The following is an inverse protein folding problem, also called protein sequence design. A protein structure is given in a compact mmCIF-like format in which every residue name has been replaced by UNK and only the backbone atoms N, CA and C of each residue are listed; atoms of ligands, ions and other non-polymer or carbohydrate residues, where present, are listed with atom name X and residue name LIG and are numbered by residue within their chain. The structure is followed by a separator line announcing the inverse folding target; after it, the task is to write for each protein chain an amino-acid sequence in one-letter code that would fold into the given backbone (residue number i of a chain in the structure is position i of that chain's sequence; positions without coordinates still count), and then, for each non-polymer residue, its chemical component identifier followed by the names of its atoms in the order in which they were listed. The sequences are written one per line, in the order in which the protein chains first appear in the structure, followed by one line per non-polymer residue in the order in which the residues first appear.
data_IF_885693932415
#
_entry.id   IF_885693932415
#
_cell.length_a   1.000
_cell.length_b   1.000
_cell.length_c   1.000
_cell.angle_alpha   90.00
_cell.angle_beta   90.00
_cell.angle_gamma   90.00
#
_symmetry.space_group_name_H-M   'P 1'
#
loop_
_entity.id
_entity.type
_entity.pdbx_description
1 polymer ?
#
# COMPACT_ATOMS: atom_id res chain seq x y z
N UNK A 1 -6.10 -51.34 -20.39
CA UNK A 1 -4.66 -51.32 -20.95
C UNK A 1 -4.66 -50.31 -20.89
N UNK A 2 -3.79 -49.30 -20.51
CA UNK A 2 -2.60 -48.78 -19.52
C UNK A 2 -2.43 -47.30 -19.39
N UNK A 3 -3.22 -47.15 -18.02
CA UNK A 3 -3.41 -45.98 -17.25
C UNK A 3 -2.24 -45.58 -16.14
N UNK A 4 -1.33 -46.38 -15.46
CA UNK A 4 -0.69 -46.45 -14.98
C UNK A 4 1.04 -46.30 -15.25
N UNK A 5 1.45 -46.01 -16.71
CA UNK A 5 2.16 -45.89 -17.29
C UNK A 5 2.56 -44.54 -17.46
N UNK A 6 1.94 -43.25 -17.13
CA UNK A 6 1.57 -41.91 -16.93
C UNK A 6 2.52 -41.56 -15.94
N UNK A 7 1.68 -42.13 -14.54
CA UNK A 7 2.19 -41.40 -13.62
C UNK A 7 3.45 -41.89 -13.02
N UNK A 8 4.06 -43.44 -13.18
CA UNK A 8 5.25 -43.28 -12.65
C UNK A 8 6.65 -42.53 -13.74
N UNK A 9 6.33 -42.30 -14.45
CA UNK A 9 7.27 -41.76 -15.71
C UNK A 9 7.57 -39.84 -14.98
N UNK A 10 6.63 -39.60 -13.70
CA UNK A 10 6.98 -38.22 -13.30
C UNK A 10 7.63 -38.64 -11.84
N UNK A 11 7.99 -39.75 -11.44
CA UNK A 11 8.47 -39.84 -10.42
C UNK A 11 9.96 -40.47 -10.34
N UNK A 12 10.49 -40.22 -11.61
CA UNK A 12 12.01 -40.75 -11.49
C UNK A 12 13.14 -39.45 -12.54
N UNK A 13 12.34 -38.39 -11.89
CA UNK A 13 13.16 -36.90 -12.77
C UNK A 13 13.81 -36.70 -11.15
N UNK A 14 15.02 -37.50 -11.21
CA UNK A 14 16.29 -37.36 -10.46
C UNK A 14 16.01 -35.95 -9.70
N UNK A 15 15.93 -35.39 -7.99
CA UNK A 15 16.49 -34.36 -7.79
C UNK A 15 17.95 -33.89 -8.29
N UNK A 16 17.77 -32.62 -9.28
CA UNK A 16 19.36 -31.88 -9.82
C UNK A 16 20.48 -32.46 -8.53
N UNK A 17 21.07 -32.40 -9.02
CA UNK A 17 22.73 -32.82 -8.45
C UNK A 17 23.31 -31.70 -7.29
N UNK A 18 22.60 -30.44 -7.39
CA UNK A 18 22.91 -29.51 -7.52
C UNK A 18 21.54 -27.86 -7.03
N UNK A 19 20.45 -28.33 -6.31
CA UNK A 19 19.73 -27.64 -6.32
C UNK A 19 20.21 -26.08 -5.86
N UNK A 20 19.05 -25.17 -5.94
CA UNK A 20 19.17 -23.71 -5.57
C UNK A 20 18.68 -23.88 -4.36
N UNK A 21 19.74 -23.11 -3.17
CA UNK A 21 19.25 -22.90 -2.16
C UNK A 21 17.93 -21.89 -1.82
N UNK A 22 17.45 -22.73 -0.91
CA UNK A 22 16.17 -21.74 -0.60
C UNK A 22 16.11 -21.54 0.87
N UNK A 23 15.68 -20.71 0.77
CA UNK A 23 15.14 -19.59 2.68
C UNK A 23 13.83 -19.89 2.96
N UNK A 24 13.26 -19.97 2.54
CA UNK A 24 11.92 -20.10 2.66
C UNK A 24 11.66 -20.40 4.27
N UNK A 25 10.79 -19.79 5.25
CA UNK A 25 10.42 -19.87 6.35
C UNK A 25 11.25 -19.21 6.86
N UNK A 26 12.42 -18.57 7.09
CA UNK A 26 13.83 -17.86 7.12
C UNK A 26 13.06 -16.64 7.40
N UNK A 27 13.68 -15.99 9.23
CA UNK A 27 13.09 -14.75 9.50
C UNK A 27 13.52 -13.35 8.43
N UNK A 28 12.83 -13.01 7.70
CA UNK A 28 13.08 -11.52 7.26
C UNK A 28 14.16 -10.58 7.96
N UNK A 29 13.34 -10.49 9.51
CA UNK A 29 13.71 -9.50 10.17
C UNK A 29 15.38 -9.74 10.79
N UNK A 30 15.62 -10.83 10.67
CA UNK A 30 16.82 -11.72 11.68
C UNK A 30 18.06 -11.39 9.84
N UNK A 31 17.21 -11.20 8.94
CA UNK A 31 17.88 -11.49 7.22
C UNK A 31 18.82 -10.04 7.25
N UNK A 32 18.32 -9.15 8.00
CA UNK A 32 18.28 -8.04 7.96
C UNK A 32 19.05 -7.05 9.32
N UNK A 33 20.38 -7.46 9.23
CA UNK A 33 20.82 -7.52 10.49
C UNK A 33 21.34 -5.63 10.90
N UNK A 34 21.04 -4.69 10.26
CA UNK A 34 21.03 -3.73 10.43
C UNK A 34 19.77 -3.28 11.05
N UNK A 35 18.44 -3.34 10.02
CA UNK A 35 17.24 -2.94 10.50
C UNK A 35 16.96 -2.47 11.90
N UNK A 36 17.16 -3.85 13.14
CA UNK A 36 17.37 -3.03 14.73
C UNK A 36 17.44 -2.19 14.93
N UNK A 37 18.93 -2.09 14.76
CA UNK A 37 19.65 -0.64 15.09
C UNK A 37 19.18 0.82 14.09
N UNK A 38 18.42 0.79 12.92
CA UNK A 38 18.31 1.50 12.14
C UNK A 38 16.79 1.92 12.73
N UNK A 39 16.17 0.94 13.28
CA UNK A 39 14.68 1.39 13.94
C UNK A 39 15.29 1.70 15.06
N UNK A 40 16.03 1.82 15.77
CA UNK A 40 16.26 2.17 17.46
C UNK A 40 17.21 3.59 17.27
N UNK A 41 17.47 4.30 16.11
CA UNK A 41 17.30 5.76 15.99
C UNK A 41 16.73 6.58 16.02
N UNK A 42 15.39 6.04 15.33
CA UNK A 42 14.50 6.79 14.94
C UNK A 42 13.05 6.77 15.44
N UNK A 43 13.18 5.41 16.52
CA UNK A 43 11.62 5.27 17.80
C UNK A 43 12.72 5.88 19.20
N UNK A 44 11.76 5.91 19.88
CA UNK A 44 11.77 6.25 21.43
C UNK A 44 12.31 5.14 21.83
N UNK A 45 13.10 4.51 23.12
CA UNK A 45 13.35 3.63 23.48
C UNK A 45 12.04 2.86 23.97
N UNK A 46 11.41 3.26 25.13
CA UNK A 46 10.43 2.45 25.38
C UNK A 46 9.32 1.91 24.33
N UNK A 47 9.20 2.86 23.28
CA UNK A 47 8.90 2.32 22.19
C UNK A 47 8.96 1.40 21.01
N UNK A 48 10.33 1.10 21.20
CA UNK A 48 11.18 0.21 20.20
C UNK A 48 11.34 -1.42 21.19
N UNK A 49 11.34 -1.15 22.18
CA UNK A 49 11.61 -2.03 23.20
C UNK A 49 10.50 -3.02 23.19
N UNK A 50 9.19 -2.08 22.85
CA UNK A 50 7.80 -2.20 22.79
C UNK A 50 7.75 -3.21 21.59
N UNK A 51 7.78 -2.17 20.39
CA UNK A 51 7.99 -3.09 19.00
C UNK A 51 8.90 -4.30 18.84
N UNK A 52 9.80 -4.50 19.35
CA UNK A 52 10.56 -5.11 18.88
C UNK A 52 10.51 -6.88 18.78
N UNK A 53 9.47 -7.60 19.74
CA UNK A 53 9.21 -8.80 19.56
C UNK A 53 7.83 -8.29 18.56
N UNK A 54 7.33 -7.53 18.22
CA UNK A 54 6.31 -7.35 17.18
C UNK A 54 6.95 -7.03 15.60
N UNK A 55 8.24 -6.72 15.47
CA UNK A 55 9.27 -6.76 14.34
C UNK A 55 10.03 -8.09 14.13
N UNK A 56 10.21 -8.77 14.92
CA UNK A 56 10.81 -10.14 14.97
C UNK A 56 9.59 -10.81 14.77
N UNK A 57 8.50 -11.30 14.84
CA UNK A 57 6.88 -11.77 14.65
C UNK A 57 6.73 -11.79 13.37
N UNK A 58 6.79 -10.19 12.79
CA UNK A 58 6.38 -9.89 11.25
C UNK A 58 7.40 -10.70 10.70
N UNK A 59 8.82 -10.38 10.89
CA UNK A 59 10.16 -10.73 9.97
C UNK A 59 9.54 -12.09 9.48
N UNK A 60 9.54 -13.34 11.16
CA UNK A 60 9.13 -14.94 10.71
C UNK A 60 7.89 -14.70 10.22
N UNK A 61 6.30 -14.19 10.19
CA UNK A 61 5.59 -14.65 9.58
C UNK A 61 5.72 -14.16 8.04
N UNK A 62 6.48 -13.08 7.59
CA UNK A 62 6.81 -12.43 6.66
C UNK A 62 7.80 -13.10 5.39
N UNK A 63 8.24 -14.28 6.24
CA UNK A 63 9.99 -15.17 5.62
C UNK A 63 8.64 -16.65 5.50
N UNK A 64 7.55 -16.88 5.79
CA UNK A 64 6.93 -18.11 5.58
C UNK A 64 5.36 -18.20 5.07
N UNK A 65 4.53 -18.25 6.49
CA UNK A 65 3.10 -18.17 6.31
C UNK A 65 2.71 -16.68 4.96
N UNK A 66 3.23 -15.91 5.31
CA UNK A 66 3.20 -14.62 4.40
C UNK A 66 3.61 -14.31 2.96
N UNK A 67 4.99 -15.21 2.98
CA UNK A 67 4.82 -15.23 1.66
C UNK A 67 4.45 -16.31 1.04
N UNK A 68 3.99 -17.25 1.53
CA UNK A 68 2.98 -18.62 0.80
C UNK A 68 1.68 -18.06 0.21
N UNK A 69 1.02 -17.18 1.38
CA UNK A 69 -0.41 -16.65 0.71
C UNK A 69 0.25 -15.47 -0.16
N UNK A 70 0.91 -14.82 -0.18
CA UNK A 70 1.35 -13.45 -1.46
C UNK A 70 1.33 -14.62 -2.66
N UNK A 71 2.41 -15.69 -2.69
CA UNK A 71 1.82 -16.14 -4.29
C UNK A 71 1.02 -16.98 -4.60
N UNK A 72 -0.15 -16.96 -3.30
CA UNK A 72 -1.37 -17.77 -4.18
C UNK A 72 -1.75 -16.36 -4.49
N UNK A 73 -2.01 -15.76 -3.55
CA UNK A 73 -3.02 -14.43 -4.19
C UNK A 73 -2.65 -14.01 -5.19
N UNK A 74 -0.89 -13.91 -5.61
CA UNK A 74 -1.18 -12.99 -7.17
C UNK A 74 -1.34 -13.84 -7.80
N UNK A 75 -1.14 -15.40 -8.07
CA UNK A 75 -1.42 -16.38 -8.97
C UNK A 75 -3.71 -16.52 -8.74
N UNK A 76 -4.27 -15.90 -8.31
CA UNK A 76 -5.62 -15.67 -7.82
C UNK A 76 -5.92 -13.96 -7.81
N UNK A 77 -6.10 -13.51 -9.12
CA UNK A 77 -6.02 -12.32 -9.04
C UNK A 77 -7.88 -11.82 -8.44
N UNK A 78 -8.33 -10.88 -8.42
CA UNK A 78 -9.85 -10.33 -7.63
C UNK A 78 -10.28 -10.18 -9.04
N UNK A 79 -11.44 -10.76 -9.21
CA UNK A 79 -12.40 -10.92 -10.12
C UNK A 79 -13.42 -9.85 -10.16
N UNK A 80 -14.32 -9.36 -11.02
CA UNK A 80 -15.54 -8.43 -10.74
C UNK A 80 -16.90 -9.49 -11.40
N UNK A 81 -17.74 -8.99 -10.03
CA UNK A 81 -18.79 -9.86 -10.83
C UNK A 81 -20.29 -8.63 -11.29
N UNK A 82 -20.35 -8.59 -12.04
CA UNK A 82 -21.73 -7.80 -11.89
C UNK A 82 -23.01 -7.95 -11.98
N UNK A 83 -23.00 -9.03 -11.55
CA UNK A 83 -24.63 -9.28 -11.85
C UNK A 83 -24.69 -11.22 -10.91
N UNK A 84 -25.41 -11.14 -10.00
CA UNK A 84 -25.96 -12.17 -9.48
C UNK A 84 -26.60 -13.64 -10.16
N UNK A 85 -26.41 -14.60 -9.81
CA UNK A 85 -26.76 -15.88 -10.28
C UNK A 85 -27.91 -15.63 -10.70
N UNK A 86 -28.90 -15.17 -9.88
CA UNK A 86 -30.51 -14.97 -10.11
C UNK A 86 -30.77 -13.72 -11.32
N UNK A 87 -29.94 -13.34 -11.68
CA UNK A 87 -30.20 -11.75 -12.15
C UNK A 87 -30.77 -10.88 -11.97
N UNK A 88 -29.74 -10.46 -10.81
CA UNK A 88 -30.34 -9.07 -10.39
C UNK A 88 -28.79 -8.50 -10.13
N UNK A 89 -28.79 -7.18 -10.29
CA UNK A 89 -27.62 -6.69 -10.84
C UNK A 89 -26.89 -6.43 -9.51
N UNK A 90 -25.51 -6.82 -9.26
CA UNK A 90 -24.51 -6.69 -8.39
C UNK A 90 -23.02 -6.42 -8.32
N UNK A 91 -22.80 -5.54 -7.80
CA UNK A 91 -21.21 -4.94 -8.15
C UNK A 91 -20.39 -5.44 -6.93
N UNK A 92 -19.31 -6.39 -7.29
CA UNK A 92 -18.55 -7.24 -6.50
C UNK A 92 -17.19 -7.54 -6.50
N UNK A 93 -16.27 -7.22 -6.13
CA UNK A 93 -15.28 -7.88 -5.91
C UNK A 93 -15.09 -9.10 -4.99
N UNK A 94 -14.54 -10.19 -5.99
CA UNK A 94 -14.14 -11.42 -5.11
C UNK A 94 -12.50 -11.42 -5.59
N UNK A 95 -12.11 -11.31 -3.82
CA UNK A 95 -10.95 -11.44 -3.89
C UNK A 95 -10.28 -12.80 -2.95
N UNK A 96 -9.09 -13.74 -3.41
CA UNK A 96 -9.51 -14.76 -2.90
C UNK A 96 -9.18 -15.04 -1.01
N UNK A 97 -9.44 -15.89 -0.99
CA UNK A 97 -9.27 -15.59 0.45
C UNK A 97 -7.69 -15.45 1.14
N UNK A 98 -6.83 -16.56 0.54
CA UNK A 98 -5.38 -15.97 1.02
C UNK A 98 -5.26 -14.31 1.04
N UNK A 99 -5.75 -13.52 0.11
CA UNK A 99 -5.42 -11.77 0.04
C UNK A 99 -6.08 -11.49 1.06
N UNK A 100 -7.39 -12.17 1.10
CA UNK A 100 -8.18 -11.66 2.50
C UNK A 100 -7.25 -11.89 4.01
N UNK A 101 -7.03 -12.82 4.29
CA UNK A 101 -5.79 -13.39 5.06
C UNK A 101 -4.52 -12.29 5.45
N UNK A 102 -3.88 -12.03 4.42
CA UNK A 102 -3.24 -11.08 4.46
C UNK A 102 -3.72 -9.46 4.73
N UNK A 103 -5.07 -8.98 4.36
CA UNK A 103 -5.78 -7.98 4.54
C UNK A 103 -5.61 -8.27 5.98
N UNK A 104 -6.60 -9.07 6.61
CA UNK A 104 -6.59 -9.18 7.97
C UNK A 104 -5.50 -9.16 8.66
N UNK A 105 -4.25 -9.83 8.70
CA UNK A 105 -2.89 -9.39 9.26
C UNK A 105 -2.67 -8.27 9.28
N UNK A 106 -2.55 -7.46 8.33
CA UNK A 106 -1.85 -6.12 7.62
C UNK A 106 -2.93 -5.11 8.95
N UNK A 107 -4.02 -4.99 8.53
CA UNK A 107 -5.41 -3.98 8.68
C UNK A 107 -5.59 -4.35 10.53
N UNK A 108 -5.84 -5.49 11.12
CA UNK A 108 -6.75 -6.25 12.02
C UNK A 108 -5.51 -6.60 12.82
N UNK A 109 -4.70 -7.50 12.25
CA UNK A 109 -3.68 -8.25 13.86
C UNK A 109 -1.97 -6.97 14.21
N UNK A 110 -2.08 -6.25 12.86
CA UNK A 110 -0.83 -5.22 13.25
C UNK A 110 -1.88 -3.95 12.96
N UNK A 111 -2.79 -3.61 13.05
CA UNK A 111 -3.20 -2.18 12.72
C UNK A 111 -2.41 -1.48 11.80
N UNK A 112 -1.45 -1.73 11.11
CA UNK A 112 -0.80 -0.96 10.33
C UNK A 112 -1.52 0.38 9.34
N UNK A 113 -2.91 0.48 9.40
CA UNK A 113 -3.61 1.69 9.03
C UNK A 113 -3.43 2.46 10.15
N UNK A 114 -3.87 2.25 10.78
CA UNK A 114 -4.74 2.62 12.08
C UNK A 114 -3.65 3.33 13.07
N UNK A 115 -2.36 2.78 13.41
CA UNK A 115 -1.53 2.67 14.59
C UNK A 115 -1.05 4.36 14.54
N UNK A 116 -0.76 4.97 13.55
CA UNK A 116 -0.55 6.66 13.90
C UNK A 116 -1.60 7.38 13.88
N UNK A 117 -2.97 6.94 13.94
CA UNK A 117 -3.98 7.58 14.53
C UNK A 117 -4.76 7.12 15.83
N UNK A 118 -4.97 6.04 16.04
CA UNK A 118 -5.91 5.40 17.43
C UNK A 118 -4.31 5.53 18.71
N UNK A 119 -4.79 5.25 19.97
CA UNK A 119 -4.20 4.52 20.70
C UNK A 119 -4.43 3.07 20.69
N UNK A 120 -3.64 1.81 21.10
CA UNK A 120 -4.56 0.40 21.78
C UNK A 120 -3.60 -0.38 20.73
N UNK A 121 -3.17 -0.22 19.64
CA UNK A 121 -2.36 -0.37 18.74
C UNK A 121 -1.75 -1.57 19.23
N UNK A 122 -1.22 -2.59 18.70
CA UNK A 122 -0.17 -3.63 19.45
C UNK A 122 -0.49 -3.67 21.11
N UNK A 123 -0.99 -3.23 21.57
CA UNK A 123 -0.92 -2.90 22.91
C UNK A 123 -0.51 -1.58 23.73
N UNK A 124 -0.34 -0.54 22.98
CA UNK A 124 0.93 0.89 23.02
C UNK A 124 -0.15 1.36 23.26
N UNK A 125 -0.15 2.71 24.53
CA UNK A 125 -1.19 3.06 25.22
C UNK A 125 -1.86 4.96 24.24
N UNK A 126 -0.90 5.20 23.20
CA UNK A 126 -0.36 6.16 22.34
C UNK A 126 -0.73 5.74 21.11
N UNK A 127 -1.08 6.88 20.25
CA UNK A 127 -0.94 6.50 18.81
C UNK A 127 0.58 6.40 18.39
N UNK A 128 1.33 6.02 17.30
CA UNK A 128 2.49 5.76 17.25
C UNK A 128 2.92 6.92 16.31
N UNK A 129 4.32 6.91 16.40
CA UNK A 129 4.86 7.78 15.39
C UNK A 129 5.19 6.87 13.82
N UNK A 130 5.37 7.88 12.57
CA UNK A 130 4.87 7.19 11.71
C UNK A 130 5.83 6.02 11.79
N UNK A 131 7.36 6.13 11.81
CA UNK A 131 8.46 4.93 11.68
C UNK A 131 7.57 3.74 12.14
N UNK A 132 7.31 3.70 13.00
CA UNK A 132 6.31 2.24 13.59
C UNK A 132 5.85 1.95 12.51
N UNK A 133 4.90 2.29 11.98
CA UNK A 133 4.46 1.74 10.92
C UNK A 133 5.26 1.49 9.68
N UNK A 134 6.31 2.27 9.52
CA UNK A 134 6.99 1.59 8.40
C UNK A 134 8.03 0.64 8.68
N UNK A 135 8.40 0.62 9.58
CA UNK A 135 9.52 -0.49 10.12
C UNK A 135 8.29 -1.63 10.08
N UNK A 136 7.46 -1.92 10.41
CA UNK A 136 6.70 -2.84 10.14
C UNK A 136 6.08 -3.25 8.67
N UNK A 137 5.81 -2.52 7.94
CA UNK A 137 5.52 -2.14 6.27
C UNK A 137 6.47 -2.43 5.51
N UNK A 138 7.76 -2.40 5.52
CA UNK A 138 9.27 -3.03 5.50
C UNK A 138 9.23 -4.00 5.76
N UNK A 139 9.09 -5.02 6.45
CA UNK A 139 9.35 -6.21 6.57
C UNK A 139 8.01 -6.85 5.67
N UNK A 140 6.73 -6.56 6.03
CA UNK A 140 5.51 -7.11 5.55
C UNK A 140 5.96 -7.22 3.41
N UNK A 141 5.98 -5.90 3.12
CA UNK A 141 6.29 -5.79 1.55
C UNK A 141 7.16 -6.81 1.28
N UNK A 142 8.11 -7.06 1.98
CA UNK A 142 8.97 -8.30 1.14
C UNK A 142 8.22 -9.65 0.88
N UNK A 143 6.76 -9.91 1.72
CA UNK A 143 6.03 -10.82 1.31
C UNK A 143 5.09 -10.53 -0.03
N UNK A 144 4.60 -9.01 0.50
CA UNK A 144 3.01 -9.30 -0.46
C UNK A 144 3.19 -7.07 -0.46
N UNK A 145 3.58 -7.11 -1.72
CA UNK A 145 3.58 -5.26 -2.12
C UNK A 145 2.47 -5.17 -2.44
N UNK A 146 1.32 -5.38 -3.07
CA UNK A 146 -0.14 -5.55 -3.47
C UNK A 146 -1.07 -4.69 -2.44
N UNK A 147 -0.99 -5.29 -1.69
CA UNK A 147 -2.00 -5.01 -0.25
C UNK A 147 -0.72 -3.40 0.66
N UNK A 148 -0.41 -3.42 0.22
CA UNK A 148 0.57 -2.28 0.71
C UNK A 148 -0.01 -0.92 0.48
N UNK A 149 -0.86 -0.91 -1.14
CA UNK A 149 -1.44 0.10 -1.58
C UNK A 149 -2.82 0.56 -0.96
N UNK A 150 -3.35 -0.40 -0.58
CA UNK A 150 -4.76 0.01 0.34
C UNK A 150 -4.34 0.55 1.72
N UNK A 151 -3.46 0.04 1.86
CA UNK A 151 -2.76 -0.06 3.52
C UNK A 151 -2.42 1.73 3.54
N UNK A 152 -1.67 1.61 2.67
CA UNK A 152 -1.32 3.61 2.36
C UNK A 152 -2.57 4.36 2.19
N UNK A 153 -3.16 4.30 1.48
CA UNK A 153 -4.60 4.42 1.05
C UNK A 153 -5.47 4.94 2.09
N UNK A 154 -5.79 3.83 3.28
CA UNK A 154 -6.65 3.82 3.94
C UNK A 154 -5.94 4.98 5.27
N UNK A 155 -4.73 5.25 5.74
CA UNK A 155 -3.86 5.87 6.04
C UNK A 155 -4.05 7.25 5.46
N UNK A 156 -3.62 7.49 4.55
CA UNK A 156 -3.31 8.97 4.08
C UNK A 156 -4.70 9.77 3.75
N UNK A 157 -5.47 8.65 3.28
CA UNK A 157 -6.99 9.43 3.56
C UNK A 157 -7.30 9.95 5.42
N UNK A 158 -6.91 9.23 6.06
CA UNK A 158 -7.67 8.91 7.32
C UNK A 158 -6.63 10.71 7.94
N UNK A 159 -5.61 10.34 7.35
CA UNK A 159 -4.46 11.89 7.66
C UNK A 159 -5.46 13.42 6.53
N UNK A 160 -5.43 13.18 5.28
CA UNK A 160 -6.30 14.00 4.80
C UNK A 160 -7.75 14.22 5.20
N UNK A 161 -8.42 13.71 5.81
CA UNK A 161 -9.52 13.64 6.32
C UNK A 161 -9.31 14.70 7.78
N UNK A 162 -8.58 13.91 8.71
CA UNK A 162 -8.47 14.85 9.47
C UNK A 162 -7.47 16.06 10.10
N UNK A 163 -6.95 16.19 8.64
CA UNK A 163 -6.56 18.07 8.39
C UNK A 163 -7.13 18.57 7.63
N UNK A 164 -8.22 18.39 7.03
CA UNK A 164 -9.14 18.88 5.56
C UNK A 164 -10.43 18.73 6.15
N UNK A 165 -10.84 18.13 6.67
CA UNK A 165 -12.34 17.46 6.61
C UNK A 165 -13.26 18.22 7.64
N UNK A 166 -14.20 18.81 7.28
CA UNK A 166 -15.37 19.20 8.28
C UNK A 166 -15.43 18.35 9.91
N UNK A 167 -15.67 18.70 10.89
CA UNK A 167 -15.83 18.14 11.74
C UNK A 167 -16.67 16.34 11.58
N UNK A 168 -18.15 16.81 11.87
CA UNK A 168 -18.78 16.28 11.10
C UNK A 168 -18.42 14.84 10.71
N UNK A 169 -17.48 15.15 9.48
CA UNK A 169 -17.20 13.89 8.44
C UNK A 169 -15.92 13.51 9.14
N UNK A 170 -15.08 14.33 10.12
CA UNK A 170 -14.37 13.19 10.84
C UNK A 170 -14.65 12.95 11.61
N UNK A 171 -15.59 13.01 12.41
CA UNK A 171 -16.12 12.19 13.38
C UNK A 171 -17.27 10.97 12.92
N UNK A 172 -17.84 10.59 12.02
CA UNK A 172 -18.48 10.16 11.30
C UNK A 172 -17.66 9.14 10.83
N UNK A 173 -16.29 9.43 10.66
CA UNK A 173 -16.49 7.87 9.56
C UNK A 173 -14.69 7.72 10.10
N UNK A 174 -13.93 8.51 11.17
CA UNK A 174 -12.84 8.16 11.47
C UNK A 174 -12.57 6.64 12.49
N UNK A 175 -13.44 6.15 13.25
CA UNK A 175 -13.79 5.31 14.14
C UNK A 175 -13.57 4.04 12.85
N UNK A 176 -14.60 4.01 11.82
CA UNK A 176 -14.56 3.18 10.88
C UNK A 176 -13.60 2.77 10.29
N UNK A 177 -12.40 3.97 10.14
CA UNK A 177 -11.29 4.31 8.95
C UNK A 177 -9.95 3.49 10.20
N UNK A 178 -9.83 3.48 11.55
CA UNK A 178 -9.12 3.42 12.00
C UNK A 178 -9.10 2.08 13.30
N UNK A 179 -10.42 1.60 12.87
CA UNK A 179 -10.52 0.09 13.67
C UNK A 179 -9.82 -0.84 13.39
N UNK A 180 -9.65 -1.80 14.32
CA UNK A 180 -8.34 -3.50 14.18
C UNK A 180 -9.90 -4.37 14.08
N UNK A 181 -10.90 -4.16 14.18
CA UNK A 181 -12.14 -4.94 13.79
C UNK A 181 -12.13 -5.17 12.24
N UNK A 182 -11.71 -5.99 11.79
CA UNK A 182 -11.86 -6.11 10.22
C UNK A 182 -13.37 -6.23 9.40
N UNK A 183 -14.20 -7.16 10.39
CA UNK A 183 -15.42 -6.54 9.92
C UNK A 183 -16.33 -5.47 9.85
N UNK A 184 -16.07 -4.45 10.47
CA UNK A 184 -15.99 -3.12 10.72
C UNK A 184 -15.58 -1.73 10.19
N UNK A 185 -14.18 -2.36 9.35
CA UNK A 185 -13.25 -1.62 8.99
C UNK A 185 -13.92 -0.89 7.87
N UNK A 186 -13.60 0.18 7.49
CA UNK A 186 -13.71 0.61 6.21
C UNK A 186 -12.20 1.13 5.74
N UNK A 187 -11.93 0.40 4.29
CA UNK A 187 -10.84 0.34 3.64
C UNK A 187 -10.87 2.48 2.51
N UNK A 188 -10.01 2.75 2.48
CA UNK A 188 -9.45 4.17 2.22
C UNK A 188 -8.87 3.77 0.87
N UNK A 189 -9.70 4.55 -0.41
CA UNK A 189 -9.10 5.03 -1.74
C UNK A 189 -8.56 6.04 -2.16
N UNK A 190 -8.24 6.17 -3.21
CA UNK A 190 -7.22 7.82 -4.14
C UNK A 190 -7.96 7.64 -5.72
N UNK A 191 -9.04 8.09 -6.20
CA UNK A 191 -9.09 8.61 -7.52
C UNK A 191 -8.93 9.82 -7.99
N UNK A 192 -7.67 9.55 -8.86
CA UNK A 192 -7.30 11.38 -9.40
C UNK A 192 -7.29 11.16 -10.72
N UNK A 193 -6.76 10.13 -11.22
CA UNK A 193 -6.38 9.94 -12.91
C UNK A 193 -7.70 9.51 -13.51
N UNK A 194 -7.92 10.54 -14.98
CA UNK A 194 -8.75 10.07 -15.50
C UNK A 194 -8.24 10.17 -17.45
N UNK A 195 -9.05 9.69 -18.39
CA UNK A 195 -8.04 9.10 -19.34
C UNK A 195 -7.96 10.02 -19.90
N UNK A 196 -8.27 11.14 -20.05
CA UNK A 196 -7.65 12.81 -20.55
C UNK A 196 -6.92 13.57 -19.69
N UNK A 197 -7.11 13.25 -18.03
CA UNK A 197 -6.22 13.74 -17.16
C UNK A 197 -5.22 13.29 -16.21
N UNK A 198 -3.62 13.23 -16.59
CA UNK A 198 -3.11 12.08 -15.89
C UNK A 198 -1.88 13.28 -14.95
N UNK A 199 -1.09 13.39 -15.56
CA UNK A 199 0.39 14.24 -15.54
C UNK A 199 -0.55 15.85 -15.31
N UNK A 200 -1.75 16.13 -16.24
CA UNK A 200 -2.15 17.15 -16.49
C UNK A 200 -3.27 17.48 -15.60
N UNK A 201 -3.40 17.46 -13.99
CA UNK A 201 -4.68 17.43 -13.63
C UNK A 201 -5.53 18.46 -13.20
N UNK A 202 -4.89 19.74 -14.02
CA UNK A 202 -5.80 21.28 -14.58
C UNK A 202 -7.38 20.36 -15.99
N UNK A 203 -6.92 19.15 -16.37
CA UNK A 203 -7.86 19.14 -17.41
C UNK A 203 -8.96 18.17 -16.79
N UNK A 204 -8.83 18.03 -15.35
CA UNK A 204 -10.19 17.59 -14.56
C UNK A 204 -11.02 17.20 -15.37
N UNK A 205 -12.16 16.32 -15.68
CA UNK A 205 -13.42 16.32 -16.27
C UNK A 205 -14.65 16.06 -15.37
N UNK A 206 -14.07 15.15 -14.88
CA UNK A 206 -15.51 14.73 -13.38
C UNK A 206 -15.61 16.02 -12.74
N UNK A 207 -17.18 16.10 -13.22
CA UNK A 207 -17.93 17.02 -12.59
C UNK A 207 -18.72 16.77 -11.25
N UNK A 208 -18.71 18.18 -10.35
CA UNK A 208 -19.44 17.66 -8.69
C UNK A 208 -20.32 18.93 -9.30
N UNK A 209 -21.75 18.78 -9.36
CA UNK A 209 -22.99 19.25 -9.48
C UNK A 209 -23.34 19.78 -7.80
N UNK A 210 -23.26 20.74 -7.05
CA UNK A 210 -23.98 21.32 -5.83
C UNK A 210 -25.68 20.34 -5.62
N UNK A 211 -25.78 19.55 -4.66
CA UNK A 211 -26.97 18.85 -3.77
C UNK A 211 -27.41 19.09 -2.39
N UNK A 212 -27.65 20.28 -1.97
CA UNK A 212 -27.81 20.28 -0.50
C UNK A 212 -26.62 21.01 -0.06
N UNK A 213 -26.39 20.39 1.14
CA UNK A 213 -24.84 20.36 2.20
C UNK A 213 -23.95 19.15 1.14
N UNK A 214 -24.07 18.66 0.03
CA UNK A 214 -23.27 17.66 -0.75
C UNK A 214 -23.06 18.23 -2.01
N UNK A 215 -22.36 17.22 -3.01
CA UNK A 215 -22.55 17.27 -3.79
C UNK A 215 -22.81 16.06 -5.24
N UNK A 216 -23.26 15.73 -6.39
CA UNK A 216 -23.07 15.01 -7.14
C UNK A 216 -22.50 14.75 -8.05
N UNK A 217 -21.28 13.65 -7.90
CA UNK A 217 -20.17 13.39 -8.83
C UNK A 217 -20.72 12.61 -10.45
N UNK A 218 -20.31 13.12 -11.71
CA UNK A 218 -20.49 12.36 -12.89
C UNK A 218 -19.35 12.73 -13.43
N UNK A 219 -18.97 11.40 -14.00
CA UNK A 219 -17.73 11.17 -15.01
C UNK A 219 -17.07 10.36 -14.92
N UNK A 220 -15.76 9.74 -15.44
CA UNK A 220 -14.79 8.39 -14.84
C UNK A 220 -13.84 9.01 -14.12
N UNK A 221 -13.23 7.83 -13.72
CA UNK A 221 -11.91 7.45 -13.04
C UNK A 221 -10.96 6.24 -13.65
N UNK A 222 -9.90 6.68 -14.29
CA UNK A 222 -9.14 5.07 -15.07
C UNK A 222 -8.25 4.98 -14.11
N UNK A 223 -7.64 4.60 -13.26
CA UNK A 223 -6.64 4.39 -12.46
C UNK A 223 -6.87 4.34 -11.06
N UNK A 224 -8.40 3.55 -10.96
CA UNK A 224 -8.92 3.70 -9.10
C UNK A 224 -8.32 2.24 -8.51
N UNK A 225 -7.05 2.48 -7.63
CA UNK A 225 -6.87 1.23 -6.97
C UNK A 225 -7.57 1.35 -5.59
N UNK A 226 -7.64 -0.40 -4.84
CA UNK A 226 -9.01 -0.58 -4.26
C UNK A 226 -10.44 0.07 -4.79
N UNK A 227 -11.18 -0.20 -5.91
CA UNK A 227 -12.20 0.58 -6.36
C UNK A 227 -13.52 0.00 -5.34
N UNK A 228 -13.49 -1.05 -4.61
CA UNK A 228 -14.29 -1.44 -3.72
C UNK A 228 -13.90 -0.78 -2.03
N UNK A 229 -13.14 -0.14 -1.99
CA UNK A 229 -12.88 1.22 -0.90
C UNK A 229 -14.12 1.32 -0.31
N UNK A 230 -14.57 1.05 1.25
CA UNK A 230 -15.61 2.09 1.81
C UNK A 230 -15.61 3.62 1.85
N UNK A 231 -14.25 4.00 1.26
CA UNK A 231 -14.32 5.61 1.13
C UNK A 231 -13.45 5.99 0.31
N UNK A 232 -13.22 7.19 -0.81
CA UNK A 232 -12.64 7.19 -1.54
C UNK A 232 -12.71 9.04 -1.01
N UNK A 233 -11.02 9.45 -1.71
CA UNK A 233 -10.77 10.92 -2.12
C UNK A 233 -11.09 10.84 -3.75
N UNK A 234 -11.76 11.91 -4.35
CA UNK A 234 -11.80 12.34 -5.81
C UNK A 234 -11.70 13.88 -5.55
N UNK A 235 -10.71 13.85 -6.48
CA UNK A 235 -10.94 15.17 -7.34
C UNK A 235 -11.93 15.05 -8.60
N UNK A 236 -12.35 16.29 -8.50
CA UNK A 236 -13.65 16.95 -9.39
C UNK A 236 -13.50 18.55 -9.89
N UNK A 237 -14.58 18.67 -10.75
CA UNK A 237 -14.63 20.11 -10.77
C UNK A 237 -16.33 20.59 -10.72
N UNK A 238 -16.20 21.49 -9.59
CA UNK A 238 -17.53 22.00 -9.16
C UNK A 238 -18.26 23.11 -10.74
N UNK A 239 -19.37 22.57 -10.88
CA UNK A 239 -20.50 23.22 -11.81
C UNK A 239 -19.89 25.03 -11.74
N UNK A 240 -19.62 25.64 -12.86
CA UNK A 240 -19.31 26.79 -12.88
C UNK A 240 -17.89 27.11 -12.14
N UNK A 241 -17.30 26.59 -11.32
CA UNK A 241 -15.52 26.95 -11.40
C UNK A 241 -14.94 27.08 -12.24
N UNK A 242 -13.82 28.08 -12.01
CA UNK A 242 -12.87 28.26 -13.12
C UNK A 242 -12.26 27.34 -13.87
N UNK A 243 -11.74 27.30 -14.97
CA UNK A 243 -10.69 26.70 -15.86
C UNK A 243 -9.81 26.02 -15.02
N UNK A 244 -9.06 25.33 -15.92
CA UNK A 244 -7.46 25.36 -14.93
C UNK A 244 -7.40 24.55 -13.24
N UNK A 245 -6.38 24.89 -12.57
CA UNK A 245 -6.65 23.97 -11.34
C UNK A 245 -6.94 24.70 -9.98
N UNK A 246 -7.73 25.84 -10.57
CA UNK A 246 -8.25 26.89 -9.45
C UNK A 246 -9.88 26.34 -9.61
N UNK A 247 -10.27 25.34 -10.30
CA UNK A 247 -11.83 24.61 -10.39
C UNK A 247 -11.61 23.08 -9.60
N UNK A 248 -10.45 23.05 -9.31
CA UNK A 248 -10.53 20.97 -9.29
C UNK A 248 -10.27 21.42 -7.36
N UNK A 249 -11.31 20.91 -6.78
CA UNK A 249 -11.64 20.57 -5.70
C UNK A 249 -11.58 19.24 -5.09
N UNK A 250 -11.38 18.88 -3.63
CA UNK A 250 -11.51 17.60 -3.38
C UNK A 250 -12.86 17.15 -2.88
N UNK A 251 -13.18 15.98 -3.14
CA UNK A 251 -14.06 15.28 -2.20
C UNK A 251 -14.34 14.01 -1.30
N UNK A 252 -14.43 13.91 -0.40
CA UNK A 252 -14.47 12.42 0.12
C UNK A 252 -16.00 11.76 -0.12
N UNK A 253 -15.89 10.01 -0.90
CA UNK A 253 -16.84 9.56 -1.72
C UNK A 253 -17.41 8.31 -0.85
N UNK A 254 -18.18 8.32 -0.10
CA UNK A 254 -19.15 6.65 0.33
C UNK A 254 -18.91 5.74 -0.74
N UNK A 255 -18.69 4.96 -0.43
CA UNK A 255 -19.54 3.96 -1.48
C UNK A 255 -20.95 3.46 -0.89
N UNK A 256 -20.90 3.37 0.17
CA UNK A 256 -22.35 3.72 0.76
C UNK A 256 -23.02 4.42 1.37
N UNK A 257 -24.33 4.78 1.40
CA UNK A 257 -24.53 5.85 1.68
C UNK A 257 -25.68 5.57 3.18
N UNK A 258 -26.05 6.70 4.13
CA UNK A 258 -26.40 6.41 5.12
C UNK A 258 -27.19 5.55 5.50
N UNK A 259 -28.17 5.01 4.87
CA UNK A 259 -29.36 4.45 4.49
C UNK A 259 -29.42 3.29 4.39
N UNK A 260 -27.57 3.06 3.87
CA UNK A 260 -26.92 1.41 3.77
C UNK A 260 -27.17 1.15 2.19
N UNK A 261 -28.01 1.96 1.32
CA UNK A 261 -27.99 2.24 0.17
C UNK A 261 -26.62 1.93 -0.72
N UNK A 262 -26.11 1.76 -1.89
CA UNK A 262 -25.61 1.69 -2.51
C UNK A 262 -25.32 2.83 -3.22
N UNK A 263 -23.89 3.87 -3.32
CA UNK A 263 -23.77 4.72 -3.71
C UNK A 263 -23.67 5.22 -5.65
N UNK A 264 -24.22 5.86 -6.20
CA UNK A 264 -24.41 5.73 -7.68
C UNK A 264 -22.84 5.76 -8.48
N UNK A 265 -22.18 4.72 -8.28
CA UNK A 265 -20.98 4.50 -8.69
C UNK A 265 -21.36 3.02 -9.43
N UNK A 266 -20.16 3.41 -10.33
CA UNK A 266 -20.01 1.82 -11.01
C UNK A 266 -18.69 1.60 -11.40
N UNK A 267 -18.26 0.06 -11.12
CA UNK A 267 -16.83 -0.67 -11.46
C UNK A 267 -17.11 -0.61 -12.55
N UNK A 268 -16.24 -0.51 -13.88
CA UNK A 268 -16.72 -0.54 -15.33
C UNK A 268 -15.74 -1.73 -15.97
N UNK A 269 -14.78 -1.90 -14.75
CA UNK A 269 -13.27 -3.00 -15.05
C UNK A 269 -12.43 -3.38 -14.29
N UNK A 270 -11.76 -4.38 -14.32
CA UNK A 270 -10.77 -4.36 -13.44
C UNK A 270 -9.62 -4.48 -14.46
N UNK A 271 -8.04 -4.24 -14.12
CA UNK A 271 -7.19 -3.43 -14.95
C UNK A 271 -6.21 -4.92 -14.60
N UNK A 272 -6.17 -5.89 -16.34
CA UNK A 272 -4.96 -6.80 -16.26
C UNK A 272 -3.73 -5.63 -15.90
N UNK A 273 -2.57 -6.77 -15.02
CA UNK A 273 -1.58 -6.25 -14.27
C UNK A 273 -0.38 -6.81 -14.75
N UNK A 274 0.75 -6.51 -14.50
CA UNK A 274 1.56 -7.30 -14.72
C UNK A 274 2.38 -7.30 -13.15
N UNK A 275 2.06 -6.60 -12.20
CA UNK A 275 2.71 -6.71 -11.11
C UNK A 275 1.51 -6.23 -10.40
N UNK A 276 1.55 -6.05 -8.43
CA UNK A 276 0.20 -5.79 -7.85
C UNK A 276 -1.20 -7.18 -8.04
N UNK A 277 -0.98 -7.83 -8.63
CA UNK A 277 -2.48 -9.15 -9.44
C UNK A 277 -3.29 -9.00 -8.21
N UNK A 278 -2.47 -9.42 -6.32
CA UNK A 278 -3.46 -9.97 -6.06
C UNK A 278 -4.33 -8.63 -5.41
N UNK A 279 -3.86 -7.41 -5.80
CA UNK A 279 -5.07 -5.90 -5.18
C UNK A 279 -5.75 -5.71 -6.24
N UNK A 280 -6.95 -5.15 -6.06
CA UNK A 280 -7.98 -5.01 -7.39
C UNK A 280 -7.31 -3.57 -7.87
N UNK A 281 -7.75 -3.13 -8.97
CA UNK A 281 -7.34 -1.72 -9.54
C UNK A 281 -7.83 -1.40 -10.62
N UNK A 282 -8.82 -0.32 -11.13
CA UNK A 282 -10.23 -0.41 -11.71
C UNK A 282 -10.56 0.91 -12.61
N UNK A 283 -11.32 1.19 -13.06
CA UNK A 283 -12.37 2.28 -14.30
C UNK A 283 -13.51 2.44 -13.11
N UNK A 284 -13.65 3.31 -12.49
CA UNK A 284 -14.87 3.39 -11.72
C UNK A 284 -15.46 5.07 -12.56
N UNK A 285 -17.67 4.65 -13.37
CA UNK A 285 -17.99 5.71 -13.48
C UNK A 285 -19.09 6.12 -12.27
N UNK A 286 -19.22 7.17 -12.25
CA UNK A 286 -19.93 8.37 -11.23
C UNK A 286 -21.03 8.46 -11.97
N UNK A 287 -22.51 8.11 -11.49
CA UNK A 287 -23.92 8.71 -12.10
C UNK A 287 -24.84 9.51 -11.49
N UNK A 288 -23.79 10.38 -10.90
CA UNK A 288 -24.77 10.97 -9.86
C UNK A 288 -24.21 10.69 -8.54
N UNK A 289 -22.87 10.18 -8.09
CA UNK A 289 -22.64 9.62 -7.00
C UNK A 289 -22.16 10.49 -5.67
N UNK A 290 -23.27 10.46 -4.54
CA UNK A 290 -23.06 11.83 -3.51
C UNK A 290 -21.60 11.63 -2.85
N UNK A 291 -21.06 12.87 -2.90
CA UNK A 291 -19.60 13.27 -2.17
C UNK A 291 -19.69 14.58 -1.58
N UNK A 292 -19.04 14.48 -0.70
CA UNK A 292 -18.84 15.42 0.34
C UNK A 292 -17.41 16.23 -0.07
N UNK A 293 -17.32 18.06 0.05
CA UNK A 293 -16.85 18.74 0.03
C UNK A 293 -15.26 18.60 1.24
N UNK A 294 -14.18 17.82 0.73
CA UNK A 294 -13.09 18.02 1.91
C UNK A 294 -12.26 19.40 1.60
N UNK A 295 -11.99 20.19 2.55
CA UNK A 295 -11.42 21.52 2.55
C UNK A 295 -11.87 22.41 2.08
N UNK A 296 -11.38 23.50 1.22
CA UNK A 296 -11.50 24.45 0.35
C UNK A 296 -11.73 24.35 -1.38
N UNK A 297 -12.96 24.41 -1.55
CA UNK A 297 -13.35 25.11 -3.10
C UNK A 297 -11.89 25.21 -3.77
N UNK A 298 -11.69 24.70 -5.10
CA UNK A 298 -10.78 25.17 -5.54
C UNK A 298 -9.33 24.81 -5.37
N UNK A 299 -9.25 24.41 -4.36
CA UNK A 299 -7.70 23.75 -3.62
C UNK A 299 -7.61 22.38 -3.69
N UNK A 300 -8.53 21.53 -4.27
CA UNK A 300 -8.45 20.39 -4.14
C UNK A 300 -7.05 19.20 -4.56
N UNK A 301 -6.66 20.44 -5.51
CA UNK A 301 -5.03 19.43 -5.39
C UNK A 301 -3.92 20.01 -4.82
N UNK A 302 -3.77 20.89 -3.86
CA UNK A 302 -3.22 21.29 -3.09
C UNK A 302 -3.14 20.47 -1.64
N UNK A 303 -4.57 20.03 -1.58
CA UNK A 303 -5.15 18.99 -0.25
C UNK A 303 -4.97 17.64 -0.71
N UNK A 304 -4.94 17.21 -1.81
CA UNK A 304 -4.77 15.98 -2.11
C UNK A 304 -3.20 15.95 -2.56
N UNK A 305 -2.14 16.81 -2.60
CA UNK A 305 -0.62 16.75 -2.46
C UNK A 305 -0.11 15.72 -1.11
N UNK A 306 -0.59 16.48 0.13
CA UNK A 306 -0.52 16.08 0.92
C UNK A 306 -1.20 14.45 1.05
N UNK A 307 -2.02 14.02 0.44
CA UNK A 307 -2.35 12.39 0.40
C UNK A 307 -1.12 11.62 -0.68
N UNK A 308 -0.85 12.24 -2.11
CA UNK A 308 0.03 12.21 -2.54
C UNK A 308 1.09 11.65 -2.27
N UNK A 309 2.04 13.02 -1.28
CA UNK A 309 3.21 12.85 -0.83
C UNK A 309 3.38 11.69 0.22
N UNK A 310 2.58 11.17 1.19
CA UNK A 310 2.34 9.89 1.79
C UNK A 310 2.07 8.77 1.04
N UNK A 311 1.89 9.01 -0.10
CA UNK A 311 1.55 7.63 -0.87
C UNK A 311 3.01 7.22 -1.52
N UNK A 312 3.39 8.41 -1.94
CA UNK A 312 5.42 8.41 -2.80
C UNK A 312 6.18 7.96 -1.33
N UNK A 313 5.84 8.22 -0.43
CA UNK A 313 7.01 8.20 0.81
C UNK A 313 6.66 6.38 1.10
N UNK A 314 5.29 6.08 1.08
CA UNK A 314 4.98 4.83 0.86
C UNK A 314 5.18 3.97 -0.09
N UNK A 315 5.68 4.25 -1.60
CA UNK A 315 6.15 3.96 -3.20
C UNK A 315 7.67 3.11 -2.63
N UNK A 316 7.76 4.33 -1.92
CA UNK A 316 9.39 4.33 -1.56
C UNK A 316 9.72 3.71 -0.53
N UNK A 317 8.94 2.97 0.18
CA UNK A 317 9.21 1.77 1.39
C UNK A 317 9.14 0.69 0.26
N UNK A 318 7.86 1.02 -0.08
CA UNK A 318 7.78 -0.77 -0.98
C UNK A 318 8.50 -0.69 -1.78
N UNK A 319 9.42 0.05 -2.82
CA UNK A 319 10.49 0.02 -3.47
C UNK A 319 12.02 -0.91 -2.35
N UNK A 320 12.06 -0.21 -1.28
CA UNK A 320 12.96 -0.52 -0.61
C UNK A 320 13.50 -1.70 0.42
N UNK A 321 11.76 -2.14 0.31
CA UNK A 321 11.41 -3.71 0.76
C UNK A 321 12.19 -4.57 -0.44
N UNK A 322 11.47 -4.07 -1.55
CA UNK A 322 11.78 -5.45 -2.68
C UNK A 322 13.19 -5.41 -2.87
N UNK A 323 13.85 -4.41 -2.74
CA UNK A 323 15.28 -4.58 -3.03
C UNK A 323 16.26 -4.89 -2.07
N UNK A 324 15.30 -4.89 -0.63
CA UNK A 324 16.40 -5.87 0.13
C UNK A 324 15.74 -7.06 0.53
N UNK A 325 14.74 -7.76 0.12
CA UNK A 325 13.89 -8.58 -0.46
C UNK A 325 15.28 -9.68 -1.62
N UNK A 326 15.02 -9.30 -2.98
CA UNK A 326 16.53 -9.38 -3.61
C UNK A 326 17.71 -9.22 -3.27
N UNK A 327 18.08 -8.55 -2.59
CA UNK A 327 19.69 -8.56 -2.04
C UNK A 327 19.80 -9.88 -1.13
N UNK A 328 19.03 -9.79 -0.02
CA UNK A 328 18.66 -10.97 1.10
C UNK A 328 18.74 -12.63 0.40
N UNK A 329 17.82 -12.73 -0.60
CA UNK A 329 18.08 -13.91 -1.87
C UNK A 329 19.21 -13.88 -2.35
N UNK A 330 20.05 -13.06 -3.18
CA UNK A 330 21.28 -13.01 -3.86
C UNK A 330 21.93 -13.32 -3.14
N UNK A 331 22.53 -12.74 -1.55
CA UNK A 331 23.15 -12.96 -0.65
C UNK A 331 23.10 -14.46 -0.24
N UNK A 332 22.04 -15.16 0.25
CA UNK A 332 22.02 -16.86 0.74
C UNK A 332 22.44 -17.34 -0.32
N UNK A 333 21.79 -17.13 -1.41
CA UNK A 333 22.31 -18.52 -2.67
C UNK A 333 23.63 -18.08 -2.87
N UNK A 334 24.37 -16.95 -2.88
CA UNK A 334 26.07 -16.98 -3.47
C UNK A 334 26.77 -17.21 -2.42
N UNK A 335 26.10 -17.44 -0.98
CA UNK A 335 26.84 -18.03 0.38
C UNK A 335 26.64 -19.62 0.23
N UNK A 336 25.32 -20.35 -0.41
CA UNK A 336 25.44 -21.30 -0.39
C UNK A 336 25.92 -22.40 -1.72
N UNK A 337 25.73 -21.69 -2.64
CA UNK A 337 25.97 -22.05 -4.02
C UNK A 337 27.73 -22.22 -4.29
N UNK A 338 27.83 -22.92 -5.07
CA UNK A 338 29.49 -23.42 -5.58
C UNK A 338 29.89 -23.45 -6.84
N UNK A 339 30.74 -22.62 -7.54
CA UNK A 339 31.21 -22.55 -8.80
C UNK A 339 32.83 -22.34 -8.86
N UNK A 340 33.08 -23.29 -10.15
CA UNK A 340 34.87 -23.71 -10.23
C UNK A 340 35.60 -23.95 -8.84
N UNK A 341 35.07 -24.47 -7.72
CA UNK A 341 35.18 -24.93 -6.40
C UNK A 341 35.35 -24.27 -5.21
N UNK A 342 34.83 -22.95 -5.46
CA UNK A 342 35.00 -21.62 -4.45
C UNK A 342 33.06 -21.21 -4.29
N UNK A 343 32.53 -20.76 -3.05
CA UNK A 343 31.41 -20.12 -3.12
C UNK A 343 31.49 -19.05 -4.03
N UNK A 344 30.16 -18.51 -4.51
CA UNK A 344 29.70 -17.72 -5.24
C UNK A 344 29.94 -16.30 -5.02
N UNK A 345 30.09 -16.04 -3.36
CA UNK A 345 30.34 -14.62 -2.86
C UNK A 345 32.05 -14.98 -2.80
N UNK A 346 32.78 -15.86 -2.69
CA UNK A 346 34.40 -15.55 -2.99
C UNK A 346 34.97 -14.87 -4.20
N UNK A 347 33.89 -15.31 -5.62
CA UNK A 347 34.23 -14.34 -6.81
C UNK A 347 34.17 -13.33 -6.90
N UNK A 348 35.33 -12.40 -6.99
CA UNK A 348 35.04 -10.96 -7.58
C UNK A 348 34.40 -10.65 -8.31
N UNK A 349 33.85 -11.05 -9.18
CA UNK A 349 32.87 -10.89 -10.09
C UNK A 349 31.57 -10.51 -9.66
N UNK A 350 30.91 -11.90 -9.33
CA UNK A 350 30.52 -11.87 -7.87
C UNK A 350 30.53 -10.68 -7.07
N UNK A 351 31.11 -10.58 -6.32
CA UNK A 351 31.37 -9.60 -5.27
C UNK A 351 30.72 -8.31 -5.69
N UNK A 352 31.03 -7.90 -6.64
CA UNK A 352 31.46 -6.48 -7.46
C UNK A 352 29.58 -6.57 -7.82
N UNK A 353 28.78 -7.51 -8.62
CA UNK A 353 27.45 -7.44 -8.40
C UNK A 353 26.46 -7.30 -7.16
N UNK A 354 26.90 -8.27 -6.40
CA UNK A 354 26.57 -8.00 -5.11
C UNK A 354 26.52 -6.57 -4.10
N UNK A 355 27.40 -6.04 -4.47
CA UNK A 355 27.72 -4.72 -4.10
C UNK A 355 26.71 -3.82 -4.88
N UNK A 356 26.59 -3.81 -6.50
CA UNK A 356 26.17 -2.87 -6.99
C UNK A 356 24.51 -3.05 -6.29
N UNK A 357 23.85 -4.30 -6.17
CA UNK A 357 22.62 -4.47 -4.97
C UNK A 357 22.36 -3.72 -4.07
N UNK A 358 23.70 -4.11 -3.03
CA UNK A 358 23.38 -3.57 -1.66
C UNK A 358 23.74 -2.40 -1.40
N UNK A 359 24.48 -1.47 -1.91
CA UNK A 359 24.67 0.02 -2.38
C UNK A 359 23.52 0.85 -2.22
N UNK A 360 22.48 0.44 -3.36
CA UNK A 360 21.34 1.02 -3.59
C UNK A 360 20.30 0.68 -2.64
N UNK A 361 20.44 -0.43 -2.00
CA UNK A 361 19.51 -1.13 -1.00
C UNK A 361 19.54 -0.11 -0.15
N UNK A 362 20.95 -0.33 1.00
CA UNK A 362 21.46 0.72 2.10
C UNK A 362 20.78 1.67 1.81
N UNK A 363 21.39 2.66 0.99
CA UNK A 363 20.99 4.27 0.38
C UNK A 363 19.30 4.55 0.61
N UNK A 364 18.23 3.48 0.08
CA UNK A 364 16.71 3.56 -0.03
C UNK A 364 16.71 3.24 1.13
N UNK A 365 16.82 2.23 2.27
CA UNK A 365 16.36 2.23 3.39
C UNK A 365 16.36 3.31 4.57
N UNK A 366 18.26 3.75 4.58
CA UNK A 366 18.73 5.31 5.17
C UNK A 366 17.67 6.11 4.77
N UNK A 367 17.51 6.53 3.54
CA UNK A 367 16.25 7.46 3.03
C UNK A 367 14.65 7.53 3.45
N UNK A 368 14.53 5.99 3.46
CA UNK A 368 13.02 5.65 3.62
C UNK A 368 13.17 6.31 5.26
N UNK A 369 13.79 5.52 6.02
CA UNK A 369 13.69 6.21 7.53
C UNK A 369 13.82 7.20 8.02
N UNK A 370 14.84 8.17 7.37
CA UNK A 370 14.73 10.00 7.29
C UNK A 370 13.92 10.45 6.86
N UNK A 371 12.82 9.85 5.97
CA UNK A 371 11.54 10.68 5.08
C UNK A 371 10.52 10.22 6.66
N UNK A 372 10.18 8.82 6.94
CA UNK A 372 9.50 9.03 7.86
C UNK A 372 9.79 9.67 9.10
N UNK A 373 10.96 9.79 9.71
CA UNK A 373 11.54 11.15 10.55
C UNK A 373 10.99 12.84 10.40
N UNK A 374 10.98 12.83 9.01
CA UNK A 374 10.66 14.30 8.85
C UNK A 374 9.69 14.14 8.48
N UNK A 375 8.42 13.11 8.22
CA UNK A 375 7.23 13.55 8.18
C UNK A 375 6.58 13.24 9.58
N UNK A 376 7.08 12.53 10.64
CA UNK A 376 6.97 12.97 11.92
C UNK A 376 7.09 14.25 12.67
N UNK A 377 8.31 15.09 12.13
CA UNK A 377 8.47 16.65 12.55
C UNK A 377 7.57 16.87 12.13
N UNK A 378 7.20 16.89 10.48
CA UNK A 378 5.71 17.62 10.16
C UNK A 378 4.45 17.57 11.23
N UNK A 379 4.17 15.95 11.62
CA UNK A 379 2.89 16.26 12.31
C UNK A 379 2.99 16.75 13.28
N UNK A 380 4.09 16.82 14.29
CA UNK A 380 4.72 17.75 15.16
C UNK A 380 4.97 19.14 15.14
N UNK A 381 4.45 19.68 13.62
CA UNK A 381 4.33 21.18 13.20
C UNK A 381 5.89 21.69 13.31
N UNK A 382 7.11 20.84 14.23
CA UNK A 382 8.22 21.51 13.75
C UNK A 382 8.69 22.03 12.42
N UNK A 383 9.91 23.64 12.95
CA UNK A 383 9.66 24.37 11.88
C UNK A 383 10.80 23.54 10.66
N UNK A 384 10.44 23.77 9.24
CA UNK A 384 11.53 23.87 8.31
C UNK A 384 10.46 22.14 7.98
N UNK A 385 10.06 21.34 9.03
CA UNK A 385 9.79 19.81 8.87
C UNK A 385 8.98 19.52 7.74
N UNK A 386 7.95 20.42 7.59
CA UNK A 386 7.21 19.99 6.28
C UNK A 386 7.24 20.50 5.02
N UNK A 387 8.23 21.25 4.79
CA UNK A 387 9.19 21.74 3.55
C UNK A 387 10.67 20.50 2.99
N UNK A 388 11.02 20.17 4.10
CA UNK A 388 11.45 18.85 4.08
C UNK A 388 11.08 17.34 3.36
N UNK A 389 10.12 17.54 3.98
CA UNK A 389 8.79 16.32 4.12
C UNK A 389 8.72 16.08 2.37
N UNK A 390 8.16 17.75 1.91
CA UNK A 390 7.94 17.72 0.58
C UNK A 390 8.89 17.44 -0.26
N UNK A 391 10.29 17.88 0.16
CA UNK A 391 11.56 17.45 -0.74
C UNK A 391 11.75 16.12 -0.45
N UNK A 392 11.76 15.59 0.54
CA UNK A 392 12.46 13.87 0.65
C UNK A 392 11.42 12.55 -0.07
N UNK A 393 9.95 13.36 0.15
CA UNK A 393 8.89 12.13 -0.55
C UNK A 393 8.84 11.83 -2.08
N UNK A 394 9.36 12.83 -2.56
CA UNK A 394 9.50 12.67 -4.35
C UNK A 394 10.62 11.91 -4.43
N UNK A 395 11.76 12.48 -3.47
CA UNK A 395 13.57 12.03 -4.17
C UNK A 395 13.30 10.26 -3.50
N UNK A 396 12.73 9.59 -2.49
CA UNK A 396 12.84 8.55 -2.06
C UNK A 396 12.02 8.07 -3.07
N UNK A 397 10.87 8.30 -3.91
CA UNK A 397 10.20 7.44 -4.42
C UNK A 397 10.40 7.82 -5.91
N UNK A 398 11.34 8.48 -6.35
CA UNK A 398 11.71 8.22 -7.46
C UNK A 398 12.95 7.34 -7.32
N UNK A 399 14.11 7.81 -6.09
CA UNK A 399 15.25 6.90 -6.53
C UNK A 399 15.15 5.36 -6.11
N UNK A 400 13.96 5.29 -5.10
CA UNK A 400 14.05 3.31 -4.82
C UNK A 400 13.33 3.22 -5.61
N UNK A 401 11.96 3.39 -6.56
CA UNK A 401 11.35 2.97 -7.45
C UNK A 401 12.50 2.62 -8.74
N UNK A 402 13.33 3.51 -8.87
CA UNK A 402 13.96 3.69 -10.21
C UNK A 402 15.32 2.32 -10.14
N UNK A 403 15.68 2.50 -8.58
CA UNK A 403 17.02 1.45 -8.28
C UNK A 403 16.52 0.04 -8.61
N UNK A 404 14.97 -0.33 -7.78
CA UNK A 404 14.16 -1.25 -7.43
C UNK A 404 13.74 -2.15 -8.74
N UNK A 405 14.27 -1.53 -10.12
CA UNK A 405 13.99 -2.06 -11.17
C UNK A 405 15.56 -2.80 -11.71
#
# INVERSE_FOLDING_TARGET
MNDRTAHETLATLAAPAHPVPDRHGASLFDADPDLAAVASLYLPDDLYRHLLPHLQRMGARAGGELDELALVADKNPPTLSVRHRTGVDQERIDKHPAYVALEKVAFADYGLAAMSHRAGVLGWPAPMPPVAKYVLTYLLVQAEFGLCCPLSMTDSLTRTLRKFGAPALVDKYLERLTTQDFDQLTQGAMFMTEQGAGSDIAATEVRAEPDGDAFKLWGDKWFCSNPDAGLAMVLARIDGAPSGMAGVSLFLLPRTLDDGSPNALQILRLKDKLGTRSMASGEVRFHGARAYLVGEAGRGFQQMADMVNNSRLSNGMRASGLMRRALTEALYVARERQAFGRRLIELPLMRRQLLKLLLPTEQARTMLFQTAEALRRSDAKEEGAYALTRILTPLIKFRACRDAR
#
